data_IF_630876111914
#
_entry.id   IF_630876111914
#
_cell.length_a   1.000
_cell.length_b   1.000
_cell.length_c   1.000
_cell.angle_alpha   90.00
_cell.angle_beta   90.00
_cell.angle_gamma   90.00
#
_symmetry.space_group_name_H-M   'P 1'
#
loop_
_entity.id
_entity.type
_entity.pdbx_description
1 polymer ?
#
# COMPACT_ATOMS: atom_id res chain seq x y z
N UNK A 1 2.41 23.87 21.86
CA UNK A 1 3.75 23.01 21.81
C UNK A 1 3.67 21.87 21.32
N UNK A 2 4.68 22.06 19.76
CA UNK A 2 3.83 20.69 19.21
C UNK A 2 4.84 19.95 19.78
N UNK A 3 3.87 18.72 20.55
CA UNK A 3 4.77 17.01 20.26
C UNK A 3 6.11 16.73 19.72
N UNK A 4 7.13 16.66 19.67
CA UNK A 4 8.29 16.42 18.59
C UNK A 4 7.81 14.80 18.83
N UNK A 5 7.03 14.24 18.24
CA UNK A 5 6.87 12.96 17.96
C UNK A 5 7.47 12.46 16.86
N UNK A 6 8.65 11.34 16.39
CA UNK A 6 9.19 11.18 15.38
C UNK A 6 7.58 10.35 14.78
N UNK A 7 8.26 11.19 13.38
CA UNK A 7 7.46 10.00 12.23
C UNK A 7 7.67 9.01 12.15
N UNK A 8 6.71 8.01 12.20
CA UNK A 8 6.93 6.68 12.20
C UNK A 8 6.81 6.40 10.48
N UNK A 9 7.76 5.63 10.14
CA UNK A 9 7.54 5.50 8.60
C UNK A 9 7.41 3.67 8.63
N UNK A 10 6.27 3.54 7.78
CA UNK A 10 6.98 2.00 7.85
C UNK A 10 7.08 1.43 6.69
N UNK A 11 8.05 0.31 6.28
CA UNK A 11 8.78 -0.31 5.41
C UNK A 11 8.99 -1.89 6.09
N UNK A 12 8.57 -2.44 4.09
CA UNK A 12 8.38 -4.15 4.28
C UNK A 12 9.97 -4.47 4.03
N UNK A 13 10.96 -3.77 3.52
CA UNK A 13 12.26 -4.36 2.99
C UNK A 13 13.44 -4.12 4.31
N UNK A 14 13.40 -5.17 4.90
CA UNK A 14 14.33 -5.31 6.39
C UNK A 14 15.99 -4.92 6.04
N UNK A 15 16.51 -5.14 4.54
CA UNK A 15 17.63 -4.72 4.28
C UNK A 15 17.56 -2.99 4.17
N UNK A 16 16.28 -2.56 3.77
CA UNK A 16 16.79 -0.89 3.72
C UNK A 16 16.73 -0.33 5.53
N UNK A 17 15.93 -0.89 6.11
CA UNK A 17 15.62 -0.37 7.58
C UNK A 17 16.76 -1.10 8.49
N UNK A 18 17.82 -2.41 8.06
CA UNK A 18 19.05 -2.43 8.14
C UNK A 18 20.30 -1.22 8.22
N UNK A 19 19.74 -1.03 6.68
CA UNK A 19 20.69 -0.37 6.08
C UNK A 19 20.93 1.43 6.85
N UNK A 20 19.55 1.59 7.17
CA UNK A 20 19.13 2.87 7.60
C UNK A 20 19.51 3.27 9.07
N UNK A 21 20.05 1.74 10.26
CA UNK A 21 20.22 1.76 11.21
C UNK A 21 21.46 1.49 11.32
N UNK A 22 21.88 0.40 10.61
CA UNK A 22 23.55 0.67 10.64
C UNK A 22 24.38 0.43 9.60
N UNK A 23 25.52 1.05 9.21
CA UNK A 23 26.28 1.36 8.51
C UNK A 23 26.95 0.57 8.13
N UNK A 24 27.52 -1.14 8.76
CA UNK A 24 28.60 -1.83 8.15
C UNK A 24 28.53 -2.29 6.77
N UNK A 25 27.51 -1.90 6.01
CA UNK A 25 27.16 -2.17 4.71
C UNK A 25 27.92 -1.39 3.62
N UNK A 26 29.36 -1.33 4.15
CA UNK A 26 30.39 -0.30 2.77
C UNK A 26 30.57 -1.43 1.40
N UNK A 27 30.43 -0.69 0.44
CA UNK A 27 30.68 -0.57 -0.99
C UNK A 27 30.02 -1.67 -2.36
N UNK A 28 29.99 -0.62 -2.98
CA UNK A 28 29.27 -0.45 -3.85
C UNK A 28 28.13 -0.23 -4.30
N UNK A 29 27.57 1.32 -3.96
CA UNK A 29 26.26 2.09 -4.85
C UNK A 29 26.01 3.51 -4.71
N UNK A 30 27.30 4.48 -5.00
CA UNK A 30 27.03 5.71 -4.99
C UNK A 30 26.03 6.07 -4.93
N UNK A 31 24.69 5.77 -5.83
CA UNK A 31 23.02 6.56 -5.68
C UNK A 31 22.55 5.81 -4.83
N UNK A 32 22.90 5.28 -3.61
CA UNK A 32 22.06 4.76 -2.81
C UNK A 32 22.96 5.71 -1.77
N UNK A 33 23.71 5.63 -1.74
CA UNK A 33 24.77 6.94 -0.59
C UNK A 33 24.03 8.43 -0.36
N UNK A 34 23.76 8.61 -1.52
CA UNK A 34 23.29 10.20 -1.01
C UNK A 34 21.77 9.88 -0.41
N UNK A 35 20.47 9.20 -0.97
CA UNK A 35 19.41 9.28 -0.39
C UNK A 35 19.31 8.73 0.95
N UNK A 36 20.22 7.82 1.18
CA UNK A 36 20.79 6.66 2.79
C UNK A 36 21.23 7.90 3.46
N UNK A 37 22.04 9.06 2.94
CA UNK A 37 22.28 9.97 4.38
C UNK A 37 21.20 10.55 4.62
N UNK A 38 20.73 11.00 3.68
CA UNK A 38 19.26 11.99 4.27
C UNK A 38 18.21 11.16 5.38
N UNK A 39 18.09 9.96 5.13
CA UNK A 39 17.21 9.47 5.96
C UNK A 39 17.57 8.60 6.80
N UNK A 40 19.26 8.48 6.96
CA UNK A 40 19.94 7.83 8.35
C UNK A 40 19.75 9.29 9.30
N UNK A 41 19.91 10.71 8.83
CA UNK A 41 20.51 11.71 9.87
C UNK A 41 19.26 11.70 10.27
N UNK A 42 17.99 11.80 9.58
CA UNK A 42 16.62 11.70 10.11
C UNK A 42 16.07 10.55 11.38
N UNK A 43 16.73 9.86 10.48
CA UNK A 43 16.74 9.01 12.34
C UNK A 43 17.53 8.90 13.13
N UNK A 44 18.54 9.46 13.10
CA UNK A 44 19.82 9.34 14.05
C UNK A 44 19.12 10.61 15.08
N UNK A 45 18.86 11.94 14.23
CA UNK A 45 18.08 12.95 14.80
C UNK A 45 17.07 12.74 15.26
N UNK A 46 16.48 11.36 15.40
CA UNK A 46 15.08 11.26 16.03
C UNK A 46 13.44 11.23 15.43
N UNK A 47 13.55 11.89 14.25
CA UNK A 47 12.75 12.67 14.09
C UNK A 47 12.11 11.49 12.91
N UNK A 48 12.82 10.79 12.95
CA UNK A 48 12.26 9.87 12.41
C UNK A 48 11.93 7.97 12.68
N UNK A 49 11.42 7.60 12.47
CA UNK A 49 11.20 5.59 13.32
C UNK A 49 11.13 4.87 12.39
N UNK A 50 12.00 4.28 11.59
CA UNK A 50 11.22 3.03 10.64
C UNK A 50 10.54 1.97 11.33
N UNK A 51 9.80 1.64 11.27
CA UNK A 51 8.66 0.14 11.65
C UNK A 51 8.84 -0.60 10.17
N UNK A 52 9.14 -1.80 10.75
CA UNK A 52 8.65 -2.99 10.04
C UNK A 52 7.36 -3.31 9.19
N UNK A 53 7.01 -3.58 8.60
CA UNK A 53 6.00 -4.45 8.07
C UNK A 53 5.96 -5.68 7.25
N UNK A 54 4.76 -6.12 7.12
CA UNK A 54 5.25 -7.43 5.93
C UNK A 54 4.68 -6.74 4.74
N UNK A 55 4.91 -7.44 3.99
CA UNK A 55 4.76 -7.12 2.10
C UNK A 55 3.06 -7.17 2.06
N UNK A 56 2.90 -8.20 2.74
CA UNK A 56 1.42 -8.73 2.72
C UNK A 56 0.18 -7.55 3.18
N UNK A 57 0.86 -6.62 3.83
CA UNK A 57 0.06 -5.58 4.97
C UNK A 57 0.43 -3.92 4.71
N UNK A 58 1.89 -3.93 3.31
CA UNK A 58 2.36 -3.00 2.74
C UNK A 58 1.69 -2.23 2.04
N UNK A 59 0.57 -1.09 2.71
CA UNK A 59 -0.59 -0.30 1.63
C UNK A 59 -0.34 0.20 0.89
N UNK A 60 1.47 1.13 0.91
CA UNK A 60 2.12 1.62 -0.65
C UNK A 60 1.84 0.54 -1.61
N UNK A 61 2.07 -0.68 -1.61
CA UNK A 61 2.06 -1.61 -2.60
C UNK A 61 1.03 -1.59 -3.77
N UNK A 62 -0.08 -1.22 -2.83
CA UNK A 62 -1.85 -0.95 -3.69
C UNK A 62 -1.39 0.24 -5.19
N UNK A 63 -0.16 0.96 -5.09
CA UNK A 63 0.08 1.88 -5.34
C UNK A 63 1.33 2.15 -6.35
N UNK A 64 1.66 1.09 -5.64
CA UNK A 64 3.44 1.07 -6.31
C UNK A 64 3.82 0.08 -7.60
N UNK A 65 3.00 -1.07 -6.97
CA UNK A 65 3.19 -2.35 -7.69
C UNK A 65 1.93 -3.19 -8.40
N UNK A 66 2.31 -3.46 -9.51
CA UNK A 66 1.24 -4.37 -10.00
C UNK A 66 1.11 -5.90 -9.59
N UNK A 67 0.01 -5.55 -8.34
CA UNK A 67 -0.58 -6.72 -7.69
C UNK A 67 -1.67 -7.59 -7.58
N UNK A 68 -1.60 -9.04 -7.56
CA UNK A 68 -2.42 -9.90 -7.76
C UNK A 68 -4.38 -9.40 -7.31
N UNK A 69 -5.24 -10.10 -8.28
CA UNK A 69 -6.28 -9.50 -7.25
C UNK A 69 -6.54 -9.66 -6.03
N UNK A 70 -6.52 -10.80 -5.87
CA UNK A 70 -6.26 -11.28 -4.22
C UNK A 70 -6.01 -10.21 -3.21
N UNK A 71 -4.33 -9.91 -3.44
CA UNK A 71 -3.77 -9.20 -2.40
C UNK A 71 -4.22 -7.52 -2.44
N UNK A 72 -5.09 -7.49 -4.05
CA UNK A 72 -5.73 -5.91 -4.34
C UNK A 72 -6.66 -6.12 -3.46
N UNK A 73 -7.74 -7.08 -3.42
CA UNK A 73 -8.84 -6.81 -2.74
C UNK A 73 -8.60 -7.06 -1.18
N UNK A 74 -7.43 -7.58 -0.76
CA UNK A 74 -7.49 -7.62 0.61
C UNK A 74 -6.75 -5.77 1.29
N UNK A 75 -5.63 -5.44 0.34
CA UNK A 75 -5.31 -3.86 0.61
C UNK A 75 -6.27 -3.04 0.15
N UNK A 76 -6.94 -2.93 -0.56
CA UNK A 76 -8.00 -2.36 -0.78
C UNK A 76 -9.23 -1.98 0.31
N UNK A 77 -9.43 -3.70 1.20
CA UNK A 77 -10.63 -3.62 1.76
C UNK A 77 -9.90 -3.05 3.22
N UNK A 78 -8.03 -3.09 3.58
CA UNK A 78 -8.05 -2.39 4.18
C UNK A 78 -7.74 -1.29 4.46
N UNK A 79 -7.51 -0.12 3.46
CA UNK A 79 -8.05 1.26 3.22
C UNK A 79 -9.24 1.93 3.42
N UNK A 80 -10.39 0.90 3.21
CA UNK A 80 -11.40 1.08 3.76
C UNK A 80 -12.32 1.33 1.65
N UNK A 81 -11.49 1.02 1.36
CA UNK A 81 -12.50 1.09 -0.29
C UNK A 81 -13.47 0.26 -0.53
N UNK A 82 -14.36 0.55 0.11
CA UNK A 82 -15.34 -0.87 -0.31
C UNK A 82 -16.67 -0.59 -1.39
N UNK A 83 -16.81 -1.30 -2.01
CA UNK A 83 -18.01 -1.30 -3.45
C UNK A 83 -18.80 -0.67 -2.83
N UNK A 84 -19.78 0.54 -3.19
CA UNK A 84 -21.28 0.72 -2.93
C UNK A 84 -22.00 -0.29 -2.37
N UNK A 85 -22.20 -0.44 -1.02
CA UNK A 85 -23.03 -0.92 -1.03
C UNK A 85 -24.41 -1.26 -2.03
N UNK A 86 -24.83 -2.28 -2.50
CA UNK A 86 -26.10 -1.45 -2.96
C UNK A 86 -27.11 -1.11 -1.60
N UNK A 87 -27.59 -0.28 -1.83
CA UNK A 87 -28.47 0.09 -0.76
C UNK A 87 -29.29 -0.94 -1.62
N UNK A 88 -29.99 -1.53 -0.54
CA UNK A 88 -31.51 -2.50 -1.38
C UNK A 88 -32.69 -1.55 -1.48
N UNK A 89 -32.82 -0.68 -1.94
CA UNK A 89 -34.25 -0.82 -2.06
C UNK A 89 -35.14 -1.65 -2.17
N UNK A 90 -35.97 -1.53 -1.39
CA UNK A 90 -37.15 -2.69 -1.70
C UNK A 90 -38.14 -2.46 -3.11
N UNK A 91 -37.17 -2.26 -3.92
CA UNK A 91 -37.83 -2.20 -5.83
C UNK A 91 -38.14 -3.67 -5.85
N UNK A 92 -39.23 -4.13 -6.34
CA UNK A 92 -39.20 -5.00 -6.95
C UNK A 92 -38.44 -5.02 -8.91
N UNK A 93 -37.39 -5.68 -8.62
CA UNK A 93 -36.63 -6.04 -10.43
C UNK A 93 -38.01 -6.72 -11.16
N UNK A 94 -38.66 -6.16 -12.26
CA UNK A 94 -39.14 -7.07 -12.73
C UNK A 94 -37.98 -7.73 -13.86
N UNK A 95 -38.50 -9.22 -13.95
CA UNK A 95 -37.73 -9.74 -14.78
C UNK A 95 -38.03 -9.44 -16.75
N UNK A 96 -37.32 -8.86 -17.42
CA UNK A 96 -37.82 -8.52 -18.94
C UNK A 96 -37.39 -10.67 -19.40
N UNK A 97 -38.61 -10.81 -20.04
CA UNK A 97 -38.56 -12.43 -20.85
C UNK A 97 -37.57 -11.84 -21.88
N UNK A 98 -36.73 -12.72 -22.36
CA UNK A 98 -35.98 -12.30 -23.41
C UNK A 98 -37.05 -11.92 -24.97
N UNK A 99 -37.22 -11.30 -26.13
CA UNK A 99 -37.34 -11.02 -26.82
C UNK A 99 -37.25 -12.36 -27.49
N UNK A 100 -38.24 -12.78 -28.62
CA UNK A 100 -37.97 -14.11 -29.16
C UNK A 100 -37.71 -13.67 -29.94
N UNK A 101 -35.98 -15.18 -30.49
CA UNK A 101 -35.76 -13.98 -31.93
C UNK A 101 -36.25 -14.28 -33.11
N UNK A 102 -35.93 -13.26 -33.69
CA UNK A 102 -36.46 -13.20 -35.21
C UNK A 102 -36.21 -14.15 -36.25
N UNK A 103 -37.28 -15.12 -36.76
CA UNK A 103 -36.89 -16.14 -37.62
C UNK A 103 -37.05 -15.17 -38.44
N UNK A 104 -35.62 -15.41 -39.55
CA UNK A 104 -35.57 -15.07 -40.95
C UNK A 104 -35.86 -16.25 -41.94
N UNK A 105 -36.86 -16.21 -42.82
CA UNK A 105 -37.07 -17.20 -43.79
C UNK A 105 -36.22 -16.84 -44.66
#
# INVERSE_FOLDING_TARGET
>A
MASDEAIKIYEDNQGSIALAKNPEFHKRTKHIDIRYHFVREKVEDGQVVLQYVSTTDMLADIMTKAITAVQFEVLRGKLGIQGARAVESSGSVVKKTPRPAAVYR
#
